data_IF_208090010363
#
_entry.id   IF_208090010363
#
_cell.length_a   1.000
_cell.length_b   1.000
_cell.length_c   1.000
_cell.angle_alpha   90.00
_cell.angle_beta   90.00
_cell.angle_gamma   90.00
#
_symmetry.space_group_name_H-M   'P 1'
#
loop_
_entity.id
_entity.type
_entity.pdbx_description
1 polymer ?
#
# COMPACT_ATOMS: atom_id res chain seq x y z
N UNK A 1 -15.39 8.94 22.84
CA UNK A 1 -14.48 8.21 21.76
C UNK A 1 -14.82 7.79 20.74
N UNK A 2 -15.44 6.74 20.71
CA UNK A 2 -15.91 6.14 19.54
C UNK A 2 -16.93 6.87 18.68
N UNK A 3 -18.02 7.43 19.26
CA UNK A 3 -18.37 8.60 18.17
C UNK A 3 -17.60 9.58 17.88
N UNK A 4 -16.56 10.37 18.22
CA UNK A 4 -15.56 11.11 18.06
C UNK A 4 -14.74 10.62 16.85
N UNK A 5 -14.46 9.52 16.85
CA UNK A 5 -13.75 8.93 15.94
C UNK A 5 -14.66 8.83 14.73
N UNK A 6 -15.25 7.77 14.90
CA UNK A 6 -16.54 8.13 13.96
C UNK A 6 -16.50 9.25 13.56
N UNK A 7 -16.74 10.50 13.60
CA UNK A 7 -17.01 11.96 13.42
C UNK A 7 -15.70 12.80 12.66
N UNK A 8 -15.00 12.52 13.24
CA UNK A 8 -13.53 12.63 12.62
C UNK A 8 -12.92 12.34 11.83
N UNK A 9 -13.24 10.76 11.45
CA UNK A 9 -12.56 9.84 10.47
C UNK A 9 -13.77 9.75 9.21
N UNK A 10 -14.51 10.87 8.69
CA UNK A 10 -15.54 11.26 8.13
C UNK A 10 -15.15 12.12 6.98
N UNK A 11 -15.88 12.11 5.88
CA UNK A 11 -15.75 13.04 4.87
C UNK A 11 -17.15 12.93 3.74
N UNK A 12 -17.40 14.31 3.56
CA UNK A 12 -17.92 14.22 2.33
C UNK A 12 -18.03 13.80 0.83
N UNK A 13 -19.20 13.19 0.57
CA UNK A 13 -18.95 12.37 -0.94
C UNK A 13 -19.70 13.23 -2.01
N UNK A 14 -18.09 14.09 -2.81
CA UNK A 14 -18.45 15.02 -3.88
C UNK A 14 -19.72 14.11 -4.95
N UNK A 15 -21.03 15.18 -5.08
CA UNK A 15 -21.87 14.89 -5.18
C UNK A 15 -23.08 14.30 -4.97
N UNK A 16 -23.11 13.66 -3.37
CA UNK A 16 -23.90 12.85 -2.66
C UNK A 16 -25.51 13.44 -2.71
N UNK A 17 -25.67 14.76 -2.97
CA UNK A 17 -26.98 15.65 -3.02
C UNK A 17 -27.67 15.55 -4.28
N UNK A 18 -27.25 14.62 -5.43
CA UNK A 18 -27.60 14.38 -6.29
C UNK A 18 -27.94 12.31 -6.31
N UNK A 19 -27.24 12.02 -5.60
CA UNK A 19 -27.67 10.08 -5.25
C UNK A 19 -28.62 10.45 -4.94
N UNK A 20 -29.78 9.16 -5.00
CA UNK A 20 -31.29 8.69 -4.95
C UNK A 20 -31.02 8.28 -3.23
N UNK A 21 -30.07 7.88 -2.67
CA UNK A 21 -29.66 7.52 -1.24
C UNK A 21 -30.20 8.89 -0.54
N UNK A 22 -29.48 10.00 -1.10
CA UNK A 22 -29.44 11.09 -0.19
C UNK A 22 -30.76 11.75 -0.61
N UNK A 23 -31.33 11.79 -1.43
CA UNK A 23 -32.54 12.75 -1.76
C UNK A 23 -33.73 12.08 -1.00
N UNK A 24 -33.25 10.52 -0.67
CA UNK A 24 -34.59 9.92 0.00
C UNK A 24 -34.63 9.85 1.51
N UNK A 25 -33.17 10.64 1.69
CA UNK A 25 -32.70 10.40 2.85
C UNK A 25 -32.58 9.28 4.01
N UNK A 26 -32.47 8.16 3.31
CA UNK A 26 -31.36 7.33 3.60
C UNK A 26 -29.93 7.04 4.08
N UNK A 27 -29.27 7.90 3.73
CA UNK A 27 -28.11 8.07 3.27
C UNK A 27 -27.65 9.56 4.15
N UNK A 28 -26.71 10.13 4.63
CA UNK A 28 -26.17 11.35 4.81
C UNK A 28 -25.55 12.23 4.02
N UNK A 29 -25.01 11.44 2.98
CA UNK A 29 -24.19 11.82 1.90
C UNK A 29 -22.60 11.51 2.69
N UNK A 30 -22.59 11.28 3.68
CA UNK A 30 -20.96 11.16 4.08
C UNK A 30 -20.88 9.37 4.42
N UNK A 31 -19.50 9.65 3.98
CA UNK A 31 -18.39 8.01 4.00
C UNK A 31 -17.89 8.30 5.61
N UNK A 32 -17.91 6.66 6.30
CA UNK A 32 -16.68 6.84 7.76
C UNK A 32 -16.28 5.35 7.84
N UNK A 33 -15.16 6.34 8.05
CA UNK A 33 -13.78 5.50 7.87
C UNK A 33 -13.90 4.23 8.80
N UNK A 34 -14.45 5.00 10.14
CA UNK A 34 -14.56 3.99 11.57
C UNK A 34 -15.64 3.67 11.60
N UNK A 35 -15.69 1.88 11.83
CA UNK A 35 -17.37 1.26 11.68
C UNK A 35 -16.95 1.28 13.46
N UNK A 36 -17.89 2.13 13.80
CA UNK A 36 -18.67 1.53 15.49
C UNK A 36 -18.91 0.25 16.04
N UNK A 37 -19.70 -0.41 14.57
CA UNK A 37 -20.46 -1.72 14.65
C UNK A 37 -19.56 -2.64 15.81
N UNK A 38 -18.22 -2.76 14.37
CA UNK A 38 -16.97 -3.78 14.44
C UNK A 38 -15.43 -3.18 15.80
N UNK A 39 -15.87 -1.64 15.42
CA UNK A 39 -14.82 -1.26 15.81
C UNK A 39 -13.26 -0.97 15.17
N UNK A 40 -13.71 -0.80 14.20
CA UNK A 40 -12.65 -1.32 12.93
C UNK A 40 -12.53 0.02 12.08
N UNK A 41 -11.32 -0.15 11.71
CA UNK A 41 -10.47 1.25 11.53
C UNK A 41 -9.46 1.13 10.12
N UNK A 42 -9.35 1.29 9.03
CA UNK A 42 -8.51 0.77 8.23
C UNK A 42 -6.89 1.39 8.71
N UNK A 43 -6.24 -0.09 8.86
CA UNK A 43 -4.42 0.14 9.54
C UNK A 43 -3.73 1.30 8.61
N UNK A 44 -3.77 1.89 7.59
CA UNK A 44 -2.92 3.40 6.71
C UNK A 44 -3.66 4.59 7.43
N UNK A 45 -4.32 4.33 8.45
CA UNK A 45 -4.94 5.55 9.01
C UNK A 45 -4.52 5.82 10.29
N UNK A 46 -3.63 5.06 10.89
CA UNK A 46 -3.01 5.07 12.12
C UNK A 46 -1.90 6.34 12.37
N UNK A 47 -1.15 6.77 11.91
CA UNK A 47 -0.78 8.09 12.40
C UNK A 47 -1.39 8.82 12.34
N UNK A 48 -2.78 8.88 11.62
CA UNK A 48 -4.24 9.74 11.69
C UNK A 48 -4.78 9.60 13.24
N UNK A 49 -4.79 8.39 13.53
CA UNK A 49 -5.58 8.22 14.81
C UNK A 49 -4.44 9.05 16.12
N UNK A 50 -2.84 8.61 15.90
CA UNK A 50 -2.18 8.86 16.90
C UNK A 50 -2.22 10.36 17.07
N UNK A 51 -2.17 11.36 15.63
CA UNK A 51 -2.60 12.87 15.76
C UNK A 51 -4.08 13.11 16.34
N UNK A 52 -5.19 11.89 16.66
CA UNK A 52 -6.08 12.36 16.89
C UNK A 52 -6.35 12.18 18.07
N UNK A 53 -5.70 11.24 18.79
CA UNK A 53 -4.91 11.08 20.59
C UNK A 53 -4.42 12.48 20.69
N UNK A 54 -3.43 12.38 20.07
CA UNK A 54 -2.55 13.13 20.74
C UNK A 54 -3.75 14.97 20.59
N UNK A 55 -4.16 15.15 19.86
CA UNK A 55 -4.66 17.02 20.26
C UNK A 55 -6.15 16.61 21.01
N UNK A 56 -6.45 15.43 21.43
CA UNK A 56 -7.64 14.75 22.29
C UNK A 56 -7.26 14.46 24.00
N UNK A 57 -6.18 14.69 24.21
CA UNK A 57 -4.84 14.26 25.51
C UNK A 57 -5.53 12.71 25.56
N UNK A 58 -6.00 11.88 24.51
CA UNK A 58 -6.28 10.80 24.67
C UNK A 58 -4.47 9.99 25.20
N UNK A 59 -4.25 8.90 25.42
CA UNK A 59 -3.46 7.86 25.53
C UNK A 59 -3.94 6.60 24.82
N UNK A 60 -3.12 6.06 24.55
CA UNK A 60 -3.13 4.78 23.48
C UNK A 60 -2.34 4.21 23.59
N UNK A 61 -2.13 2.68 23.18
CA UNK A 61 -1.26 1.67 23.86
C UNK A 61 -1.51 0.62 22.25
N UNK A 62 -0.54 -0.15 21.67
CA UNK A 62 -0.69 -0.99 20.60
C UNK A 62 -0.48 -2.37 21.16
N UNK A 63 -1.82 -3.16 20.72
CA UNK A 63 -1.98 -4.36 21.23
C UNK A 63 -1.10 -5.19 19.88
N UNK A 64 -0.27 -6.00 20.10
CA UNK A 64 0.48 -6.69 19.05
C UNK A 64 -0.60 -7.56 18.35
N UNK A 65 -0.59 -7.97 17.13
CA UNK A 65 -1.31 -8.86 16.35
C UNK A 65 -0.38 -10.18 16.23
N UNK A 66 -0.92 -11.32 16.34
CA UNK A 66 -0.17 -12.53 16.30
C UNK A 66 -0.51 -12.41 14.56
N UNK A 67 -0.98 -12.58 13.59
CA UNK A 67 -1.11 -12.39 12.47
C UNK A 67 -0.13 -10.95 11.78
N UNK A 68 -0.07 -10.26 12.07
CA UNK A 68 -0.21 -8.76 11.56
C UNK A 68 1.31 -7.93 12.14
N UNK A 69 1.55 -8.43 13.09
CA UNK A 69 2.44 -7.53 14.13
C UNK A 69 2.00 -6.36 14.80
N UNK A 70 2.89 -5.20 14.98
CA UNK A 70 2.62 -3.90 14.95
C UNK A 70 2.28 -2.50 13.79
N UNK A 71 1.46 -1.87 14.40
CA UNK A 71 1.02 -1.21 13.11
C UNK A 71 2.31 -0.75 12.43
N UNK A 72 3.17 -0.15 13.43
CA UNK A 72 4.18 0.65 12.89
C UNK A 72 5.54 0.25 12.81
N UNK A 73 6.10 -1.09 12.58
CA UNK A 73 6.93 -2.14 12.84
C UNK A 73 7.81 -1.82 11.68
N UNK A 74 8.66 -1.25 12.04
CA UNK A 74 9.75 -1.78 10.71
C UNK A 74 11.10 -2.63 10.28
N UNK A 75 11.62 -3.09 9.78
CA UNK A 75 12.64 -3.81 9.55
C UNK A 75 13.50 -3.45 9.49
N UNK A 76 14.25 -3.87 10.76
CA UNK A 76 15.82 -3.33 10.45
C UNK A 76 16.89 -4.04 9.37
N UNK A 77 16.28 -5.14 9.56
CA UNK A 77 17.15 -5.83 8.04
C UNK A 77 17.69 -4.89 7.12
N UNK A 78 16.33 -4.44 6.53
CA UNK A 78 16.80 -3.05 5.19
C UNK A 78 17.28 -2.68 5.48
N UNK A 79 18.44 -2.25 4.53
CA UNK A 79 19.63 -1.23 4.94
C UNK A 79 19.33 -1.06 3.17
N UNK A 80 19.45 0.22 3.09
CA UNK A 80 19.48 1.17 1.34
C UNK A 80 20.88 0.53 0.50
N UNK A 81 21.96 0.08 1.24
CA UNK A 81 23.56 -0.81 0.64
C UNK A 81 22.68 -2.26 0.11
N UNK A 82 22.38 -2.93 1.09
CA UNK A 82 21.67 -4.09 0.68
C UNK A 82 20.29 -4.10 -0.18
N UNK A 83 19.71 -3.06 -0.17
CA UNK A 83 18.72 -3.06 -1.57
C UNK A 83 19.52 -3.24 -2.68
N UNK A 84 20.24 -1.97 -2.64
CA UNK A 84 21.06 -1.40 -3.77
C UNK A 84 21.78 -2.94 -4.12
N UNK A 85 22.76 -3.37 -3.80
CA UNK A 85 22.95 -5.02 -4.20
C UNK A 85 22.26 -5.72 -4.06
N UNK A 86 21.17 -6.22 -3.77
CA UNK A 86 19.68 -6.73 -4.19
C UNK A 86 19.17 -6.75 -5.59
N UNK A 87 18.99 -5.27 -5.61
CA UNK A 87 18.25 -4.97 -7.28
C UNK A 87 19.43 -4.85 -8.18
N UNK A 88 20.29 -4.70 -7.91
CA UNK A 88 21.64 -4.73 -8.94
C UNK A 88 21.74 -6.55 -9.35
N UNK A 89 21.39 -7.10 -8.13
CA UNK A 89 21.83 -8.97 -8.69
C UNK A 89 20.57 -9.65 -9.46
N UNK A 90 19.58 -8.68 -9.01
CA UNK A 90 17.95 -9.31 -9.87
C UNK A 90 18.00 -8.90 -11.27
N UNK A 91 17.88 -7.99 -11.55
CA UNK A 91 17.74 -6.66 -12.92
C UNK A 91 19.07 -6.51 -13.72
N UNK A 92 19.16 -6.82 -14.40
CA UNK A 92 19.94 -6.48 -16.12
C UNK A 92 20.24 -4.79 -15.89
N UNK A 93 19.12 -4.09 -15.34
CA UNK A 93 19.63 -2.62 -15.42
C UNK A 93 19.63 -1.72 -14.45
N UNK A 94 20.52 -0.70 -14.13
CA UNK A 94 20.87 0.10 -13.11
C UNK A 94 20.22 0.76 -12.28
N UNK A 95 19.61 0.46 -11.31
CA UNK A 95 18.41 1.03 -10.62
C UNK A 95 19.06 2.78 -10.11
N UNK A 96 18.26 3.64 -10.41
CA UNK A 96 18.51 5.26 -9.98
C UNK A 96 18.35 5.42 -8.63
N UNK A 97 19.49 6.07 -8.10
CA UNK A 97 18.91 6.80 -6.47
C UNK A 97 17.74 6.22 -5.94
N UNK A 98 16.81 7.41 -6.21
CA UNK A 98 15.31 7.19 -5.82
C UNK A 98 14.59 6.06 -6.24
N UNK A 99 14.79 4.77 -6.80
CA UNK A 99 14.26 3.56 -7.15
C UNK A 99 14.84 2.79 -5.97
N UNK A 100 15.91 3.02 -5.45
CA UNK A 100 16.54 2.30 -4.26
C UNK A 100 15.78 2.54 -3.20
N UNK A 101 16.47 3.56 -3.14
CA UNK A 101 15.06 4.63 -1.38
C UNK A 101 13.82 4.42 -1.54
N UNK A 102 13.02 4.14 -2.45
CA UNK A 102 11.70 3.66 -2.77
C UNK A 102 11.28 2.18 -2.76
N UNK A 103 12.39 1.45 -3.09
CA UNK A 103 12.57 0.21 -2.43
C UNK A 103 12.79 0.20 -1.10
N UNK A 104 13.54 0.43 -0.74
CA UNK A 104 13.95 0.58 0.84
C UNK A 104 13.19 0.81 1.40
N UNK A 105 12.28 2.12 1.17
CA UNK A 105 11.34 2.49 2.26
C UNK A 105 10.04 1.48 1.94
N UNK A 106 9.74 1.04 1.11
CA UNK A 106 8.49 0.00 0.91
C UNK A 106 8.82 -1.05 1.50
N UNK A 107 9.94 -2.07 1.43
CA UNK A 107 10.20 -3.14 2.21
C UNK A 107 10.46 -2.79 3.55
N UNK A 108 11.25 -1.94 4.32
CA UNK A 108 11.56 -1.38 5.54
C UNK A 108 10.49 -0.96 6.31
N UNK A 109 9.03 -0.27 5.64
CA UNK A 109 7.73 0.04 6.45
C UNK A 109 6.60 -0.84 6.07
N UNK A 110 6.82 -2.13 5.48
CA UNK A 110 5.78 -3.04 5.43
C UNK A 110 4.40 -2.64 4.33
N UNK A 111 4.01 -0.89 4.59
CA UNK A 111 3.14 -0.43 3.87
C UNK A 111 3.47 1.07 3.83
N UNK A 112 3.47 1.23 2.27
CA UNK A 112 3.50 2.89 2.21
C UNK A 112 3.26 3.21 1.18
N UNK A 113 2.80 4.17 0.80
CA UNK A 113 2.48 5.05 -0.58
C UNK A 113 3.60 5.75 -0.59
N UNK A 114 4.29 5.69 -2.19
CA UNK A 114 5.21 5.83 -2.46
C UNK A 114 5.26 6.55 -3.66
N UNK A 115 5.59 8.17 -3.96
CA UNK A 115 5.06 9.19 -4.76
C UNK A 115 6.03 9.26 -5.42
N UNK A 116 5.78 9.46 -7.09
CA UNK A 116 6.52 8.76 -8.12
C UNK A 116 5.98 9.84 -9.44
N UNK A 117 6.27 10.60 -10.13
CA UNK A 117 6.14 10.76 -11.66
C UNK A 117 5.70 9.98 -12.36
N UNK A 118 5.42 9.98 -13.60
CA UNK A 118 5.24 8.91 -14.74
C UNK A 118 6.51 8.64 -15.24
N UNK A 119 6.75 7.62 -15.87
CA UNK A 119 7.99 7.46 -16.65
C UNK A 119 9.57 7.59 -15.36
N UNK A 120 9.41 7.49 -14.22
CA UNK A 120 10.34 7.61 -13.47
C UNK A 120 11.14 5.72 -13.63
N UNK A 121 10.21 5.17 -13.93
CA UNK A 121 10.61 3.51 -13.80
C UNK A 121 10.40 3.02 -12.36
N UNK A 122 9.07 3.04 -11.89
CA UNK A 122 8.23 2.55 -10.90
C UNK A 122 8.46 0.91 -11.63
N UNK A 123 8.13 0.65 -12.49
CA UNK A 123 8.14 -0.77 -12.49
C UNK A 123 8.85 -1.74 -12.06
N UNK A 124 10.34 -1.04 -12.25
CA UNK A 124 11.69 -1.63 -11.74
C UNK A 124 11.71 -1.65 -10.19
N UNK A 125 10.89 -1.14 -9.17
CA UNK A 125 10.62 -0.43 -7.94
C UNK A 125 9.55 -2.05 -7.71
N UNK A 126 8.18 -1.94 -8.15
CA UNK A 126 7.82 -3.18 -8.22
C UNK A 126 8.11 -4.19 -8.47
N UNK A 127 8.69 -4.64 -9.35
CA UNK A 127 9.60 -5.85 -9.39
C UNK A 127 10.67 -6.08 -8.70
N UNK A 128 11.90 -5.34 -8.13
CA UNK A 128 12.58 -5.64 -6.89
C UNK A 128 11.76 -5.64 -5.66
N UNK A 129 10.50 -5.27 -5.27
CA UNK A 129 9.79 -5.52 -4.01
C UNK A 129 9.02 -7.06 -4.54
N UNK A 130 8.46 -7.51 -5.72
CA UNK A 130 8.14 -8.54 -6.19
C UNK A 130 9.04 -9.75 -5.82
N UNK A 131 10.38 -9.10 -6.33
CA UNK A 131 11.62 -10.67 -6.08
C UNK A 131 11.34 -10.69 -4.89
N UNK A 132 11.65 -9.65 -4.14
CA UNK A 132 11.67 -10.07 -2.35
C UNK A 132 11.10 -10.90 -1.70
N UNK A 133 9.52 -10.17 -1.99
CA UNK A 133 8.78 -11.17 -1.51
C UNK A 133 8.37 -12.58 -1.72
N UNK A 134 8.80 -12.87 -3.30
CA UNK A 134 8.63 -14.23 -3.56
C UNK A 134 9.82 -14.92 -3.47
N UNK A 135 10.42 -14.71 -2.96
CA UNK A 135 11.84 -15.34 -2.59
C UNK A 135 11.91 -15.64 -0.94
N UNK A 136 11.15 -14.80 -0.29
CA UNK A 136 10.39 -14.56 0.55
C UNK A 136 9.28 -15.86 0.97
N UNK A 137 9.04 -16.66 -0.36
CA UNK A 137 7.52 -17.63 -0.32
C UNK A 137 6.07 -16.96 0.26
N UNK A 138 6.09 -15.60 -0.37
CA UNK A 138 4.64 -15.02 -0.22
C UNK A 138 4.05 -14.73 -1.58
N UNK A 139 2.72 -14.67 -1.48
CA UNK A 139 1.95 -14.73 -2.62
C UNK A 139 1.62 -12.54 -2.55
N UNK A 140 1.97 -12.79 -4.17
CA UNK A 140 1.70 -11.24 -4.09
C UNK A 140 0.33 -10.95 -5.23
N UNK A 141 -0.01 -9.94 -5.31
CA UNK A 141 -1.14 -9.36 -6.26
C UNK A 141 -0.69 -8.12 -6.68
N UNK A 142 -0.36 -7.94 -7.94
CA UNK A 142 -0.21 -6.83 -8.33
C UNK A 142 -1.48 -5.89 -9.14
N UNK A 143 -2.25 -5.00 -8.98
CA UNK A 143 -3.61 -4.26 -9.45
C UNK A 143 -3.02 -3.33 -10.40
N UNK A 144 -3.20 -3.56 -11.43
CA UNK A 144 -2.87 -2.42 -12.81
C UNK A 144 -4.33 -2.17 -13.49
N UNK A 145 -4.47 -0.23 -13.80
CA UNK A 145 -5.92 -0.20 -14.15
C UNK A 145 -6.33 -0.51 -15.73
N UNK A 146 -5.48 -1.19 -16.48
CA UNK A 146 -6.06 -1.46 -18.04
C UNK A 146 -5.28 -3.00 -17.90
N UNK A 147 -5.73 -3.66 -18.77
CA UNK A 147 -5.31 -5.14 -19.74
C UNK A 147 -4.11 -4.93 -20.46
N UNK A 148 -4.10 -3.91 -21.02
CA UNK A 148 -2.68 -3.15 -21.38
C UNK A 148 -1.51 -3.06 -20.92
N UNK A 149 -1.87 -2.61 -19.33
CA UNK A 149 -0.64 -2.81 -18.41
C UNK A 149 0.01 -3.94 -17.81
N UNK A 150 -0.87 -4.71 -17.60
CA UNK A 150 -1.04 -6.25 -17.24
C UNK A 150 0.00 -6.77 -18.36
N UNK A 151 -0.14 -6.78 -19.63
CA UNK A 151 1.22 -6.93 -20.60
C UNK A 151 2.19 -6.23 -20.60
N UNK A 152 2.45 -5.37 -20.18
CA UNK A 152 3.61 -4.55 -20.02
C UNK A 152 4.30 -4.59 -18.83
N UNK A 153 3.39 -4.65 -18.09
CA UNK A 153 4.11 -5.12 -16.59
C UNK A 153 4.89 -6.47 -16.80
N UNK A 154 4.37 -7.39 -16.83
CA UNK A 154 4.63 -9.18 -17.21
C UNK A 154 6.01 -8.95 -18.36
N UNK A 155 5.65 -8.08 -18.96
CA UNK A 155 6.84 -7.89 -20.33
C UNK A 155 8.42 -7.23 -19.81
N UNK A 156 8.13 -6.54 -18.90
CA UNK A 156 9.10 -5.56 -18.11
C UNK A 156 9.84 -6.39 -17.19
N UNK A 157 9.04 -7.02 -16.63
CA UNK A 157 9.79 -8.13 -15.59
C UNK A 157 10.95 -9.60 -16.19
N UNK A 158 10.09 -9.45 -17.66
CA UNK A 158 11.17 -10.49 -18.26
C UNK A 158 12.39 -9.73 -18.79
N UNK A 159 12.01 -8.45 -18.85
CA UNK A 159 13.21 -7.71 -19.51
C UNK A 159 14.00 -7.28 -18.69
N UNK A 160 13.61 -7.50 -17.41
CA UNK A 160 14.62 -6.85 -16.09
C UNK A 160 15.62 -7.98 -15.85
N UNK A 161 14.86 -9.50 -16.17
CA UNK A 161 15.92 -10.90 -16.59
C UNK A 161 14.77 -11.66 -15.53
N UNK A 162 13.57 -11.91 -15.38
CA UNK A 162 12.99 -12.92 -14.20
C UNK A 162 12.29 -13.51 -15.68
N UNK A 163 12.38 -15.05 -15.23
CA UNK A 163 11.27 -15.79 -15.92
C UNK A 163 9.92 -15.75 -15.37
N UNK A 164 9.20 -14.57 -15.98
CA UNK A 164 7.46 -14.33 -16.06
C UNK A 164 6.70 -15.57 -16.38
N UNK A 165 7.10 -16.60 -17.17
CA UNK A 165 6.10 -17.48 -17.64
C UNK A 165 6.09 -18.27 -16.41
N UNK A 166 6.51 -18.39 -15.78
CA UNK A 166 6.93 -19.87 -14.65
C UNK A 166 6.50 -19.00 -13.20
N UNK A 167 6.61 -17.69 -13.41
CA UNK A 167 6.84 -16.90 -11.93
C UNK A 167 4.92 -16.06 -11.72
N UNK A 168 4.45 -15.75 -13.04
CA UNK A 168 3.74 -14.29 -12.93
C UNK A 168 2.27 -15.34 -13.75
N UNK A 169 1.09 -15.02 -13.30
CA UNK A 169 0.11 -15.55 -13.56
C UNK A 169 -0.45 -13.71 -14.04
N UNK A 170 -1.28 -13.96 -15.21
CA UNK A 170 -1.81 -13.03 -15.56
C UNK A 170 -3.27 -12.93 -15.52
N UNK A 171 -4.09 -11.82 -15.21
CA UNK A 171 -5.53 -11.73 -14.48
C UNK A 171 -6.29 -10.85 -15.40
N UNK A 172 -7.16 -11.19 -16.25
CA UNK A 172 -7.51 -9.59 -17.28
C UNK A 172 -9.05 -9.45 -16.90
N UNK A 173 -9.73 -10.29 -15.83
CA UNK A 173 -11.05 -10.08 -15.45
C UNK A 173 -10.75 -9.92 -13.92
N UNK A 174 -11.99 -8.29 -13.21
CA UNK A 174 -12.24 -8.75 -11.85
C UNK A 174 -13.49 -8.01 -11.94
#
# INVERSE_FOLDING_TARGET
VYHELSDHFTFEVPGAKFMPQYRNKYWDGKIRLYDMRRNEIYAGLVDRIISFCNRKDYTYEFEGSKFYGLPIEENELISPAGVTDYVKSISKHKPRPYQIMGVHDALKNNRKLLLSPTASGKSLMIYAITRYHVENKRKILIVVPTTSLVEQMYKDFEDYGWNAANYCHRVYAG
#
